data_IF_166545211459
#
_entry.id   IF_166545211459
#
_cell.length_a   1.000
_cell.length_b   1.000
_cell.length_c   1.000
_cell.angle_alpha   90.00
_cell.angle_beta   90.00
_cell.angle_gamma   90.00
#
_symmetry.space_group_name_H-M   'P 1'
#
loop_
_entity.id
_entity.type
_entity.pdbx_description
1 polymer ?
#
# COMPACT_ATOMS: atom_id res chain seq x y z
N UNK A 1 -11.65 -3.07 -9.64
CA UNK A 1 -10.93 -1.29 -9.83
C UNK A 1 -11.16 -1.23 -7.87
N UNK A 2 -9.84 -1.29 -7.33
CA UNK A 2 -9.85 -1.02 -6.01
C UNK A 2 -8.69 -0.09 -5.78
N UNK A 3 -8.54 1.54 -6.07
CA UNK A 3 -7.94 2.04 -5.65
C UNK A 3 -7.94 2.56 -4.39
N UNK A 4 -6.70 2.73 -3.48
CA UNK A 4 -7.29 3.25 -1.89
C UNK A 4 -7.88 4.64 -2.18
N UNK A 5 -8.88 4.43 -1.72
CA UNK A 5 -9.89 6.02 -1.88
C UNK A 5 -9.76 6.58 -0.41
N UNK A 6 -8.68 5.91 0.50
CA UNK A 6 -8.59 5.80 2.35
C UNK A 6 -7.77 7.51 2.23
N UNK A 7 -6.88 7.23 1.37
CA UNK A 7 -5.73 8.61 1.70
C UNK A 7 -6.32 10.11 1.95
N UNK A 8 -6.95 10.17 0.72
CA UNK A 8 -7.57 11.96 0.51
C UNK A 8 -8.16 12.21 1.16
N UNK A 9 -9.53 11.30 1.44
CA UNK A 9 -10.45 11.55 2.42
C UNK A 9 -9.91 11.89 3.70
N UNK A 10 -8.85 11.16 4.23
CA UNK A 10 -8.41 11.30 5.69
C UNK A 10 -7.56 12.52 5.83
N UNK A 11 -7.03 13.17 5.30
CA UNK A 11 -6.40 14.36 5.17
C UNK A 11 -7.26 15.94 5.41
N UNK A 12 -8.25 15.84 5.03
CA UNK A 12 -9.43 17.33 5.09
C UNK A 12 -10.09 16.57 6.35
N UNK A 13 -10.18 15.85 6.08
CA UNK A 13 -10.77 15.36 7.85
C UNK A 13 -9.90 15.47 8.99
N UNK A 14 -9.22 15.29 9.16
CA UNK A 14 -8.31 15.52 10.10
C UNK A 14 -8.10 16.69 10.25
N UNK A 15 -8.37 17.88 9.58
CA UNK A 15 -8.10 19.45 9.49
C UNK A 15 -9.59 19.90 10.28
N UNK A 16 -10.60 19.11 9.71
CA UNK A 16 -12.14 19.79 10.22
C UNK A 16 -12.34 19.53 11.46
N UNK A 17 -12.13 18.16 12.24
CA UNK A 17 -12.15 17.53 13.53
C UNK A 17 -10.80 18.24 14.75
N UNK A 18 -9.88 18.35 14.71
CA UNK A 18 -8.80 18.41 15.62
C UNK A 18 -8.62 19.99 16.38
N UNK A 19 -9.32 20.67 15.70
CA UNK A 19 -9.83 22.00 16.60
C UNK A 19 -9.30 22.45 17.97
N UNK A 20 -9.43 21.53 18.53
CA UNK A 20 -9.84 21.91 20.07
C UNK A 20 -9.04 20.37 20.92
N UNK A 21 -7.88 20.33 20.76
CA UNK A 21 -7.40 19.29 21.77
C UNK A 21 -5.63 19.89 22.06
N UNK A 22 -5.47 20.35 23.52
CA UNK A 22 -4.38 20.35 23.63
C UNK A 22 -3.63 19.45 24.25
N UNK A 23 -2.76 19.38 23.97
CA UNK A 23 -1.41 18.41 24.52
C UNK A 23 -1.04 18.04 25.56
N UNK A 24 -1.43 16.63 26.27
CA UNK A 24 -0.04 16.67 27.97
C UNK A 24 0.44 15.68 26.75
N UNK A 25 2.17 16.10 27.80
CA UNK A 25 3.25 15.19 27.35
C UNK A 25 3.49 14.58 28.46
N UNK A 26 3.91 13.38 28.22
CA UNK A 26 4.61 12.40 29.46
C UNK A 26 5.88 11.98 28.86
N UNK A 27 7.13 12.09 29.38
CA UNK A 27 8.20 11.43 29.25
C UNK A 27 8.93 10.36 29.52
N UNK A 28 10.11 9.95 28.51
CA UNK A 28 11.12 8.94 28.85
C UNK A 28 11.67 8.06 27.69
N UNK A 29 12.56 8.80 27.40
CA UNK A 29 13.53 8.68 25.69
C UNK A 29 13.83 6.98 25.73
N UNK A 30 13.58 6.00 24.40
CA UNK A 30 14.35 6.21 23.30
C UNK A 30 13.31 7.17 22.19
N UNK A 31 13.18 7.79 22.27
CA UNK A 31 12.01 9.04 21.67
C UNK A 31 12.36 9.70 20.49
N UNK A 32 13.72 9.90 20.20
CA UNK A 32 13.80 11.04 19.22
C UNK A 32 13.36 10.64 18.29
N UNK A 33 13.59 9.62 17.49
CA UNK A 33 13.27 8.86 15.77
C UNK A 33 11.77 9.29 15.73
N UNK A 34 10.96 8.73 17.22
CA UNK A 34 9.19 8.59 16.79
C UNK A 34 8.90 10.44 16.72
N UNK A 35 9.67 11.00 18.18
CA UNK A 35 9.44 12.53 18.33
C UNK A 35 9.43 13.08 16.91
N UNK A 36 10.64 13.25 16.11
CA UNK A 36 11.23 13.71 14.95
C UNK A 36 10.47 13.29 13.63
N UNK A 37 10.24 12.54 13.74
CA UNK A 37 9.19 11.64 12.28
C UNK A 37 7.68 12.01 13.28
N UNK A 38 7.09 12.22 14.20
CA UNK A 38 5.81 12.71 14.48
C UNK A 38 5.38 14.51 14.28
N UNK A 39 7.28 15.23 14.67
CA UNK A 39 7.21 16.63 14.07
C UNK A 39 6.95 16.91 13.05
N UNK A 40 7.77 16.36 12.15
CA UNK A 40 7.66 16.03 10.87
C UNK A 40 6.21 16.06 10.42
N UNK A 41 5.31 15.11 10.67
CA UNK A 41 3.93 14.99 10.32
C UNK A 41 2.98 15.72 10.43
N UNK A 42 3.21 16.26 12.07
CA UNK A 42 2.37 17.00 12.37
C UNK A 42 3.03 18.39 11.51
N UNK A 43 3.80 18.88 11.61
CA UNK A 43 4.24 20.27 10.54
C UNK A 43 3.87 20.48 9.13
N UNK A 44 3.38 19.34 8.56
CA UNK A 44 3.31 18.90 7.43
C UNK A 44 1.57 19.37 7.23
N UNK A 45 1.27 18.13 8.43
CA UNK A 45 -0.44 18.24 8.44
C UNK A 45 -0.75 20.00 9.09
N UNK A 46 -0.06 21.01 9.54
CA UNK A 46 -0.03 21.87 9.97
C UNK A 46 0.21 22.95 8.81
N UNK A 47 0.66 22.72 8.02
CA UNK A 47 0.91 23.27 6.80
C UNK A 47 -0.54 23.15 5.64
N UNK A 48 -0.82 21.85 5.82
CA UNK A 48 -1.71 21.65 4.72
C UNK A 48 -3.14 21.98 5.14
N UNK A 49 -3.30 21.87 6.53
CA UNK A 49 -4.80 22.36 7.59
C UNK A 49 -4.38 24.29 7.68
N UNK A 50 -3.43 24.72 7.54
CA UNK A 50 -3.62 26.16 7.20
C UNK A 50 -4.09 26.54 5.49
N UNK A 51 -3.72 25.79 4.36
CA UNK A 51 -4.05 26.13 3.59
C UNK A 51 -5.26 25.93 2.83
N UNK A 52 -6.02 25.00 4.12
CA UNK A 52 -7.37 24.63 3.81
C UNK A 52 -8.22 26.04 3.76
N UNK A 53 -8.97 25.93 2.46
CA UNK A 53 -10.03 27.93 3.28
C UNK A 53 -11.27 27.33 4.14
N UNK A 54 -10.73 27.51 5.07
CA UNK A 54 -11.88 26.61 6.09
C UNK A 54 -13.12 27.80 6.22
N UNK A 55 -13.10 29.09 5.81
CA UNK A 55 -14.37 30.15 5.41
C UNK A 55 -14.86 29.59 4.51
N UNK A 56 -14.36 29.20 3.33
CA UNK A 56 -15.11 28.37 2.01
C UNK A 56 -15.76 27.01 2.51
N UNK A 57 -15.48 26.01 3.21
CA UNK A 57 -15.64 25.36 4.09
C UNK A 57 -16.74 24.98 4.46
N UNK A 58 -16.25 25.82 5.88
CA UNK A 58 -17.04 24.88 6.89
C UNK A 58 -18.72 26.25 6.87
N UNK A 59 -19.25 27.04 6.55
CA UNK A 59 -20.14 27.75 6.35
C UNK A 59 -21.01 26.94 5.02
N UNK A 60 -20.92 25.41 4.67
CA UNK A 60 -22.11 24.29 4.26
C UNK A 60 -22.38 22.71 5.21
N UNK A 61 -23.52 22.94 5.19
CA UNK A 61 -24.04 21.72 5.83
C UNK A 61 -23.19 20.69 5.34
N UNK A 62 -23.04 20.63 4.25
CA UNK A 62 -22.37 19.26 3.51
C UNK A 62 -20.81 18.87 4.77
N UNK A 63 -20.06 20.14 4.89
CA UNK A 63 -19.10 19.69 6.12
C UNK A 63 -19.23 19.48 7.37
N UNK A 64 -20.81 19.50 8.12
CA UNK A 64 -20.72 19.23 9.19
C UNK A 64 -21.13 17.81 9.20
N UNK A 65 -22.38 17.26 7.87
CA UNK A 65 -22.56 16.09 7.44
C UNK A 65 -21.30 14.99 7.71
N UNK A 66 -20.62 15.40 7.06
CA UNK A 66 -19.08 14.62 6.06
C UNK A 66 -18.49 14.46 7.71
N UNK A 67 -18.22 15.39 8.76
CA UNK A 67 -17.67 15.65 10.15
C UNK A 67 -18.45 14.95 11.10
N UNK A 68 -19.44 14.43 10.89
CA UNK A 68 -20.22 13.80 11.79
C UNK A 68 -20.06 12.15 11.45
N UNK A 69 -20.30 11.91 10.29
CA UNK A 69 -20.00 10.49 9.60
C UNK A 69 -19.13 10.08 9.65
N UNK A 70 -17.65 10.37 9.29
CA UNK A 70 -16.05 10.60 9.59
C UNK A 70 -15.96 10.09 10.84
N UNK A 71 -16.45 11.21 11.87
CA UNK A 71 -16.46 10.79 13.39
C UNK A 71 -16.91 9.29 13.93
N UNK A 72 -18.45 9.26 13.31
CA UNK A 72 -18.78 7.85 13.83
C UNK A 72 -17.71 6.85 13.14
N UNK A 73 -17.98 6.64 11.72
CA UNK A 73 -16.94 5.56 10.88
C UNK A 73 -15.84 4.98 11.80
N UNK A 74 -14.76 6.50 12.22
CA UNK A 74 -13.51 6.31 13.48
C UNK A 74 -14.01 5.53 14.46
N UNK A 75 -14.95 5.77 15.25
CA UNK A 75 -15.26 5.21 16.44
C UNK A 75 -15.71 3.71 16.25
N UNK A 76 -16.26 3.25 15.06
CA UNK A 76 -16.96 2.05 14.60
C UNK A 76 -15.45 1.03 14.54
N UNK A 77 -14.28 1.79 13.73
CA UNK A 77 -13.15 1.60 13.27
C UNK A 77 -12.00 1.15 14.51
N UNK A 78 -12.17 1.68 15.60
CA UNK A 78 -11.40 1.42 17.02
C UNK A 78 -12.42 0.46 17.73
N UNK A 79 -14.09 0.48 17.43
CA UNK A 79 -14.38 -0.95 18.18
C UNK A 79 -14.37 -2.31 17.29
N UNK A 80 -13.99 -2.18 16.13
CA UNK A 80 -13.49 -3.45 15.16
C UNK A 80 -11.89 -3.45 15.69
N UNK A 81 -10.99 -2.65 15.55
CA UNK A 81 -10.30 -2.81 15.95
C UNK A 81 -9.79 -3.54 17.52
N UNK A 82 -10.23 -3.25 18.73
CA UNK A 82 -10.31 -3.42 19.92
C UNK A 82 -11.01 -5.20 19.82
N UNK A 83 -11.93 -5.45 18.83
CA UNK A 83 -12.37 -7.04 19.02
C UNK A 83 -11.33 -7.57 18.44
N UNK A 84 -10.89 -7.56 17.39
CA UNK A 84 -10.08 -7.59 16.38
C UNK A 84 -8.84 -8.47 17.64
N UNK A 85 -8.14 -7.18 18.29
CA UNK A 85 -7.34 -7.79 19.76
C UNK A 85 -7.64 -8.56 20.55
N UNK A 86 -9.46 -8.57 20.81
CA UNK A 86 -9.42 -9.41 21.95
C UNK A 86 -9.84 -10.78 21.44
N UNK A 87 -9.93 -10.92 20.14
CA UNK A 87 -10.12 -12.37 19.80
C UNK A 87 -8.77 -12.52 19.19
N UNK A 88 -7.72 -12.66 18.72
CA UNK A 88 -6.13 -12.93 18.38
C UNK A 88 -5.44 -12.85 19.54
N UNK A 89 -5.85 -12.55 21.00
CA UNK A 89 -5.63 -13.08 22.50
C UNK A 89 -6.25 -14.38 23.00
N UNK A 90 -7.56 -14.59 22.51
CA UNK A 90 -8.51 -15.45 22.94
C UNK A 90 -8.04 -16.87 22.29
N UNK A 91 -7.49 -16.54 20.43
CA UNK A 91 -7.15 -17.79 19.82
C UNK A 91 -5.70 -18.27 20.37
N UNK A 92 -5.01 -17.38 20.96
CA UNK A 92 -3.55 -18.05 21.30
C UNK A 92 -3.54 -18.28 22.77
N UNK A 93 -4.96 -18.56 23.57
CA UNK A 93 -4.61 -19.09 25.17
C UNK A 93 -4.74 -20.71 25.06
N UNK A 94 -3.99 -21.16 25.87
CA UNK A 94 -3.69 -22.58 25.91
C UNK A 94 -5.27 -23.18 26.84
N UNK A 95 -6.17 -22.43 27.39
CA UNK A 95 -7.45 -23.15 27.84
C UNK A 95 -8.85 -22.18 27.02
N UNK A 96 -8.61 -22.36 25.51
CA UNK A 96 -9.44 -21.41 24.57
C UNK A 96 -10.70 -22.16 24.48
N UNK A 97 -11.70 -20.90 24.90
CA UNK A 97 -13.28 -21.44 25.16
C UNK A 97 -13.49 -21.15 23.47
N UNK A 98 -14.00 -22.31 22.47
CA UNK A 98 -14.66 -22.10 21.69
C UNK A 98 -16.01 -20.71 21.09
N UNK A 99 -17.05 -21.09 22.55
CA UNK A 99 -17.84 -20.44 22.36
C UNK A 99 -18.10 -18.77 22.68
N UNK A 100 -16.88 -18.81 23.25
CA UNK A 100 -16.25 -17.11 23.61
C UNK A 100 -15.69 -16.79 21.90
N UNK A 101 -14.78 -17.58 21.33
CA UNK A 101 -14.21 -17.02 20.31
C UNK A 101 -15.15 -17.28 19.12
N UNK A 102 -16.73 -18.08 19.15
CA UNK A 102 -17.56 -17.76 18.00
C UNK A 102 -18.18 -16.24 18.57
N UNK A 103 -18.51 -16.16 19.82
CA UNK A 103 -19.29 -15.02 20.04
C UNK A 103 -18.61 -13.51 19.49
N UNK A 104 -17.55 -13.66 20.02
CA UNK A 104 -15.89 -13.07 18.97
C UNK A 104 -16.19 -12.58 17.88
N UNK A 105 -16.14 -13.89 16.95
CA UNK A 105 -16.37 -13.88 15.66
C UNK A 105 -17.49 -13.39 15.25
N UNK A 106 -18.23 -13.74 16.18
CA UNK A 106 -19.77 -12.93 15.68
C UNK A 106 -20.11 -11.28 15.79
N UNK A 107 -19.10 -10.76 16.77
CA UNK A 107 -19.48 -9.71 16.83
C UNK A 107 -18.65 -9.05 16.07
N UNK A 108 -17.32 -9.63 15.87
CA UNK A 108 -16.50 -9.05 14.45
C UNK A 108 -17.09 -8.91 13.42
N UNK A 109 -17.96 -10.05 12.60
CA UNK A 109 -18.37 -10.26 11.36
C UNK A 109 -19.76 -8.79 11.41
N UNK A 110 -20.60 -8.66 12.32
CA UNK A 110 -21.47 -7.51 12.79
C UNK A 110 -21.14 -6.35 12.85
N UNK A 111 -19.44 -5.73 13.60
CA UNK A 111 -18.89 -4.86 13.70
C UNK A 111 -18.21 -4.14 11.88
N UNK A 112 -17.82 -5.39 11.46
CA UNK A 112 -17.24 -5.52 10.29
C UNK A 112 -18.79 -4.67 9.18
N UNK A 113 -19.33 -5.32 9.15
CA UNK A 113 -20.93 -4.65 8.73
C UNK A 113 -20.77 -3.80 9.01
N UNK A 114 -21.14 -2.85 10.01
CA UNK A 114 -21.23 -1.62 10.58
C UNK A 114 -20.57 -0.50 9.96
N UNK A 115 -19.27 -0.98 10.24
CA UNK A 115 -17.85 0.04 9.56
C UNK A 115 -18.07 0.26 8.30
N UNK A 116 -18.04 -0.89 7.43
CA UNK A 116 -18.62 -0.41 6.07
C UNK A 116 -19.78 0.10 5.66
N UNK A 117 -20.85 0.17 6.38
CA UNK A 117 -21.87 1.26 5.61
C UNK A 117 -21.27 2.43 6.39
N UNK A 118 -20.89 2.71 7.57
CA UNK A 118 -20.19 3.75 7.67
C UNK A 118 -19.23 4.00 6.46
N UNK A 119 -18.27 3.50 6.48
CA UNK A 119 -17.51 3.81 5.43
C UNK A 119 -18.25 4.25 3.77
N UNK A 120 -19.13 3.69 3.50
CA UNK A 120 -19.90 4.24 2.46
C UNK A 120 -20.73 5.63 2.63
N UNK A 121 -21.23 5.76 4.31
CA UNK A 121 -21.33 7.12 4.27
C UNK A 121 -20.33 8.17 4.58
N UNK A 122 -19.41 7.78 4.54
CA UNK A 122 -18.60 9.34 4.69
C UNK A 122 -17.99 8.81 3.32
N UNK A 123 -18.13 8.38 2.75
CA UNK A 123 -17.40 8.71 0.85
C UNK A 123 -18.58 9.36 0.45
N UNK A 124 -20.18 8.85 0.63
CA UNK A 124 -20.81 9.74 0.05
C UNK A 124 -21.14 11.10 0.80
N UNK A 125 -20.67 11.43 1.96
CA UNK A 125 -20.30 12.43 2.72
C UNK A 125 -19.12 13.52 2.31
N UNK A 126 -18.70 13.08 1.52
CA UNK A 126 -16.98 13.34 1.12
C UNK A 126 -17.11 14.19 -0.05
N UNK A 127 -17.91 13.62 -0.94
CA UNK A 127 -18.23 14.00 -2.48
C UNK A 127 -18.34 15.32 -2.41
N UNK A 128 -19.66 15.51 -1.86
CA UNK A 128 -19.73 17.55 -1.67
C UNK A 128 -18.42 18.35 -1.42
N UNK A 129 -17.90 17.80 -0.13
CA UNK A 129 -16.71 18.61 0.09
C UNK A 129 -15.74 19.10 -0.88
N UNK A 130 -15.33 17.58 -1.23
CA UNK A 130 -14.64 17.50 -2.13
C UNK A 130 -14.53 18.41 -3.54
N UNK A 131 -15.78 18.47 -3.75
CA UNK A 131 -15.90 19.11 -5.27
C UNK A 131 -15.42 20.90 -4.54
N UNK A 132 -15.87 21.08 -4.03
CA UNK A 132 -15.26 22.41 -3.17
C UNK A 132 -13.59 22.73 -3.47
N UNK A 133 -13.57 21.57 -2.68
CA UNK A 133 -12.08 21.73 -2.38
C UNK A 133 -11.57 21.72 -4.20
N UNK A 134 -11.53 20.40 -5.13
CA UNK A 134 -11.17 20.55 -6.69
C UNK A 134 -11.09 21.79 -7.46
N UNK A 135 -12.35 22.84 -7.21
CA UNK A 135 -12.45 24.42 -7.49
C UNK A 135 -11.84 25.05 -7.43
N UNK A 136 -11.22 24.97 -5.35
CA UNK A 136 -9.89 25.81 -5.49
C UNK A 136 -9.16 26.37 -6.02
N UNK A 137 -8.46 27.27 -5.62
CA UNK A 137 -7.25 27.80 -6.46
C UNK A 137 -6.07 26.97 -5.73
N UNK A 138 -5.95 26.82 -4.67
CA UNK A 138 -4.73 25.78 -3.53
C UNK A 138 -4.54 24.45 -3.61
N UNK A 139 -5.32 24.09 -4.45
CA UNK A 139 -5.63 22.75 -4.78
C UNK A 139 -5.09 22.56 -6.38
N UNK A 140 -5.57 23.54 -7.45
CA UNK A 140 -5.43 23.94 -8.63
C UNK A 140 -4.13 24.01 -9.23
N UNK A 141 -2.95 24.37 -8.68
CA UNK A 141 -1.76 24.91 -8.87
C UNK A 141 -0.80 24.05 -8.51
N UNK A 142 -1.33 23.14 -7.96
CA UNK A 142 0.00 21.96 -7.64
C UNK A 142 1.37 22.06 -6.52
N UNK A 143 1.13 23.45 -5.97
CA UNK A 143 2.09 24.08 -4.78
C UNK A 143 1.97 23.00 -3.59
N UNK A 144 0.48 22.41 -3.23
CA UNK A 144 0.73 21.39 -2.50
C UNK A 144 0.95 19.65 -2.40
N UNK A 145 1.05 19.55 -3.85
CA UNK A 145 1.73 17.98 -4.17
C UNK A 145 2.59 17.48 -3.09
N UNK A 146 3.93 18.30 -3.11
CA UNK A 146 4.58 17.46 -2.19
C UNK A 146 4.36 17.27 -0.86
N UNK A 147 3.98 18.36 -0.25
CA UNK A 147 3.69 18.18 0.74
C UNK A 147 2.46 17.40 1.50
N UNK A 148 1.79 17.35 0.72
CA UNK A 148 0.90 15.85 0.29
C UNK A 148 1.51 14.35 0.11
N UNK A 149 2.11 14.50 -0.80
CA UNK A 149 3.05 12.81 -1.02
C UNK A 149 3.87 12.80 0.68
N UNK A 150 4.41 14.28 1.03
CA UNK A 150 5.40 13.45 2.47
C UNK A 150 4.37 13.44 3.60
N UNK A 151 3.22 13.78 3.59
CA UNK A 151 2.13 13.41 4.84
C UNK A 151 1.40 12.13 4.25
N UNK A 152 1.32 11.38 3.18
CA UNK A 152 0.75 10.58 2.99
C UNK A 152 1.65 9.28 3.39
N UNK A 153 2.95 9.65 2.91
CA UNK A 153 4.20 8.19 3.54
C UNK A 153 4.22 8.47 4.43
N UNK A 154 4.24 9.40 5.53
CA UNK A 154 4.54 9.60 7.04
C UNK A 154 3.21 8.68 7.50
N UNK A 155 2.31 8.93 7.04
CA UNK A 155 0.80 8.55 7.68
C UNK A 155 0.95 6.88 7.29
N UNK A 156 1.08 6.35 5.91
CA UNK A 156 0.93 5.25 5.44
C UNK A 156 2.24 4.13 6.23
N UNK A 157 3.65 5.38 6.81
CA UNK A 157 4.54 4.24 7.26
C UNK A 157 4.34 4.51 8.75
N UNK A 158 3.75 5.11 9.03
CA UNK A 158 3.77 5.40 10.45
C UNK A 158 4.82 6.58 10.81
N UNK A 159 5.25 7.37 11.97
CA UNK A 159 6.43 7.63 12.71
C UNK A 159 6.89 6.65 13.70
N UNK A 160 6.18 5.74 14.16
CA UNK A 160 6.45 4.63 15.06
C UNK A 160 7.49 3.63 13.91
N UNK A 161 6.72 2.80 12.78
CA UNK A 161 7.29 2.33 11.91
C UNK A 161 8.84 2.58 11.16
N UNK A 162 9.02 3.76 10.96
CA UNK A 162 9.74 4.47 9.89
C UNK A 162 11.20 4.48 11.68
N UNK A 163 10.98 5.06 12.69
CA UNK A 163 11.73 4.79 13.23
C UNK A 163 12.15 3.75 14.12
N UNK A 164 11.09 2.38 14.26
CA UNK A 164 11.23 1.04 14.42
C UNK A 164 12.91 0.60 13.40
N UNK A 165 12.43 1.00 12.38
CA UNK A 165 13.28 0.65 10.92
C UNK A 165 14.26 0.99 11.11
N UNK A 166 14.53 2.51 11.41
CA UNK A 166 15.77 3.40 11.11
C UNK A 166 16.99 3.09 12.75
N UNK A 167 16.27 2.91 13.75
CA UNK A 167 17.20 2.47 14.97
C UNK A 167 17.49 1.16 14.56
N UNK A 168 17.00 0.33 14.11
CA UNK A 168 16.85 -1.33 14.11
C UNK A 168 18.39 -1.88 13.93
N UNK A 169 19.26 -2.66 14.93
CA UNK A 169 20.37 -2.48 15.22
C UNK A 169 21.62 -1.63 15.55
N UNK A 170 20.50 -0.22 15.63
CA UNK A 170 21.86 1.02 15.85
C UNK A 170 22.41 1.47 14.27
N UNK A 171 21.76 1.21 12.81
CA UNK A 171 22.76 0.90 12.13
C UNK A 171 22.36 2.33 11.09
N UNK A 172 23.37 2.99 11.24
CA UNK A 172 23.22 4.31 9.91
C UNK A 172 22.94 4.75 8.78
N UNK A 173 23.59 3.49 8.18
CA UNK A 173 22.55 3.13 7.05
C UNK A 173 21.43 2.91 6.59
N UNK A 174 20.85 2.26 7.90
CA UNK A 174 18.82 2.28 8.04
C UNK A 174 18.46 3.81 7.75
N UNK A 175 18.94 4.39 8.63
CA UNK A 175 18.14 5.79 8.83
C UNK A 175 18.83 6.70 7.30
N UNK A 176 20.02 6.42 6.82
CA UNK A 176 19.86 7.12 5.67
C UNK A 176 19.00 6.59 4.38
N UNK A 177 18.54 5.82 4.33
CA UNK A 177 17.99 4.90 3.38
C UNK A 177 16.70 5.73 3.31
N UNK A 178 15.82 6.33 4.60
CA UNK A 178 14.56 6.44 4.98
C UNK A 178 15.07 7.71 4.84
N UNK A 179 15.82 8.75 5.36
CA UNK A 179 15.87 10.49 5.19
C UNK A 179 16.30 10.78 3.56
N UNK A 180 16.86 9.70 2.90
CA UNK A 180 17.09 10.10 1.09
C UNK A 180 15.91 9.95 0.50
N UNK A 181 14.91 8.72 1.11
CA UNK A 181 13.39 8.54 0.30
C UNK A 181 12.55 9.97 0.59
N UNK A 182 12.62 10.42 1.96
CA UNK A 182 12.05 11.90 2.40
C UNK A 182 12.25 12.85 1.64
N UNK A 183 13.59 12.72 1.31
CA UNK A 183 14.50 14.05 0.68
C UNK A 183 13.91 13.89 -0.87
N UNK A 184 13.46 12.56 -1.44
CA UNK A 184 12.95 12.74 -2.85
C UNK A 184 11.64 12.63 -3.30
N UNK A 185 10.82 13.82 -3.18
CA UNK A 185 8.97 13.72 -3.56
C UNK A 185 8.85 13.25 -4.69
N UNK A 186 9.67 12.99 -5.50
CA UNK A 186 9.32 12.45 -6.71
C UNK A 186 9.27 11.12 -6.45
N UNK A 187 10.64 10.28 -6.10
CA UNK A 187 10.12 8.96 -5.42
C UNK A 187 9.09 8.48 -4.60
N UNK A 188 8.65 9.45 -3.80
CA UNK A 188 7.37 9.14 -2.67
C UNK A 188 6.34 8.99 -3.67
N UNK A 189 6.32 9.96 -4.50
CA UNK A 189 4.98 10.41 -5.48
C UNK A 189 5.21 8.73 -6.31
N UNK A 190 6.48 8.23 -6.77
CA UNK A 190 6.51 6.55 -7.42
C UNK A 190 5.77 5.92 -6.34
N UNK A 191 6.28 5.52 -5.34
CA UNK A 191 5.48 4.68 -4.66
C UNK A 191 4.12 4.69 -4.28
N UNK A 192 3.65 6.10 -3.77
CA UNK A 192 2.51 6.25 -3.47
C UNK A 192 1.47 5.48 -4.94
N UNK A 193 1.88 6.18 -5.58
CA UNK A 193 1.15 5.86 -7.22
C UNK A 193 1.23 4.46 -7.42
N UNK A 194 2.39 3.53 -6.90
CA UNK A 194 2.39 2.35 -7.18
C UNK A 194 1.32 1.61 -5.69
N UNK A 195 1.12 2.60 -5.14
CA UNK A 195 0.21 1.64 -3.88
C UNK A 195 0.84 1.21 -2.65
N UNK A 196 1.93 2.14 -2.10
CA UNK A 196 2.53 1.93 -1.03
C UNK A 196 3.31 0.21 -1.03
N UNK A 197 4.13 0.15 -0.05
CA UNK A 197 4.70 -0.66 0.21
C UNK A 197 3.66 -1.84 1.18
N UNK A 198 3.80 -3.21 1.26
CA UNK A 198 3.07 -3.64 1.75
C UNK A 198 3.73 -3.96 3.48
N UNK A 199 1.98 -3.49 4.13
CA UNK A 199 2.20 -3.31 5.47
C UNK A 199 2.64 -1.82 5.79
N UNK A 200 2.84 -1.33 5.03
CA UNK A 200 3.47 0.37 5.14
C UNK A 200 5.05 0.10 5.73
N UNK A 201 5.40 -0.93 4.96
CA UNK A 201 7.24 -1.08 5.29
C UNK A 201 7.75 -0.34 4.64
N UNK A 202 7.98 0.87 4.62
CA UNK A 202 9.12 1.54 3.88
C UNK A 202 10.19 1.27 3.93
N UNK A 203 10.20 1.41 5.20
CA UNK A 203 12.12 0.76 5.74
C UNK A 203 12.68 -0.57 4.73
N UNK A 204 12.09 -1.64 5.04
CA UNK A 204 11.95 -2.72 4.24
C UNK A 204 12.33 -2.86 2.85
N UNK A 205 10.82 -2.24 2.28
CA UNK A 205 10.85 -1.82 0.80
C UNK A 205 11.98 -1.27 0.21
N UNK A 206 12.48 0.13 0.95
CA UNK A 206 13.75 0.57 0.57
C UNK A 206 15.28 0.01 0.68
N UNK A 207 15.10 -0.78 1.82
CA UNK A 207 16.91 -1.92 1.98
C UNK A 207 16.52 -3.04 0.52
N UNK A 208 15.25 -3.36 -0.08
CA UNK A 208 15.54 -4.07 -0.89
C UNK A 208 15.37 -3.38 -2.32
N UNK A 209 15.02 -2.14 -2.46
CA UNK A 209 15.38 -1.18 -3.71
C UNK A 209 16.42 -0.71 -4.01
N UNK A 210 17.13 -0.45 -2.87
CA UNK A 210 18.52 -0.10 -3.03
C UNK A 210 19.63 -1.30 -3.23
N UNK A 211 19.23 -2.76 -2.90
CA UNK A 211 20.13 -3.87 -2.73
C UNK A 211 19.88 -4.32 -4.52
N UNK A 212 18.35 -3.92 -5.07
CA UNK A 212 18.40 -4.00 -6.90
C UNK A 212 19.42 -3.00 -7.36
N UNK A 213 19.30 -1.65 -7.18
CA UNK A 213 19.76 -0.72 -8.00
C UNK A 213 21.83 -0.84 -7.94
N UNK A 214 21.88 -1.89 -6.56
CA UNK A 214 23.46 -1.82 -6.71
C UNK A 214 23.67 -2.99 -7.53
N UNK A 215 22.60 -3.96 -7.56
CA UNK A 215 23.21 -5.31 -8.55
C UNK A 215 22.62 -5.43 -10.24
N UNK A 216 21.57 -3.69 -10.18
CA UNK A 216 21.56 -3.94 -12.06
C UNK A 216 21.48 -2.15 -12.76
N UNK A 217 22.36 -2.24 -13.55
CA UNK A 217 22.90 -0.75 -13.79
C UNK A 217 21.77 -0.38 -14.60
N UNK A 218 20.88 -1.36 -15.60
CA UNK A 218 19.23 -1.16 -16.06
C UNK A 218 18.41 -0.73 -15.33
N UNK A 219 18.28 -1.08 -13.30
CA UNK A 219 17.13 -0.67 -12.69
C UNK A 219 17.68 1.14 -12.14
N UNK A 220 19.10 1.67 -12.80
CA UNK A 220 19.18 3.23 -12.35
C UNK A 220 18.38 3.74 -13.45
N UNK A 221 18.51 3.59 -14.69
CA UNK A 221 17.21 3.79 -15.84
C UNK A 221 16.41 4.40 -15.69
N UNK A 222 15.69 5.84 -15.04
CA UNK A 222 14.95 6.27 -14.84
C UNK A 222 14.00 6.03 -15.88
N UNK A 223 12.62 5.53 -15.21
CA UNK A 223 11.59 5.55 -16.89
C UNK A 223 11.76 4.37 -17.74
N UNK A 224 12.77 3.69 -17.39
CA UNK A 224 12.54 2.13 -18.09
C UNK A 224 11.64 1.25 -17.35
N UNK A 225 11.39 0.23 -18.17
CA UNK A 225 10.31 -0.58 -17.23
C UNK A 225 11.46 -1.63 -16.14
N UNK A 226 12.87 -1.53 -16.72
CA UNK A 226 13.66 -2.11 -14.87
C UNK A 226 13.76 -1.08 -14.01
N UNK A 227 13.70 0.11 -13.75
CA UNK A 227 13.41 0.85 -12.80
C UNK A 227 11.50 0.64 -12.31
N UNK A 228 10.76 0.55 -13.08
CA UNK A 228 9.51 0.28 -12.65
C UNK A 228 9.61 -1.10 -11.94
N UNK A 229 10.18 -1.91 -12.36
CA UNK A 229 10.37 -3.43 -12.12
C UNK A 229 10.95 -3.76 -10.53
N UNK A 230 12.07 -2.65 -10.40
CA UNK A 230 12.60 -2.60 -9.25
C UNK A 230 11.80 -2.12 -8.13
N UNK A 231 11.21 -1.15 -8.33
CA UNK A 231 10.08 -0.18 -7.57
C UNK A 231 8.69 -1.16 -7.03
N UNK A 232 8.72 -2.04 -8.05
CA UNK A 232 7.34 -2.77 -7.69
C UNK A 232 7.97 -4.00 -7.29
N UNK A 233 8.77 -4.59 -7.70
CA UNK A 233 9.24 -5.97 -6.69
C UNK A 233 9.71 -5.38 -5.29
N UNK A 234 10.13 -4.40 -4.90
CA UNK A 234 10.53 -3.93 -3.52
C UNK A 234 9.54 -3.78 -2.90
N UNK A 235 8.26 -3.21 -3.23
CA UNK A 235 7.07 -2.60 -2.41
C UNK A 235 6.24 -3.80 -2.23
N UNK A 236 6.37 -4.89 -2.85
CA UNK A 236 5.82 -6.30 -2.78
C UNK A 236 6.12 -6.91 -1.95
N UNK A 237 7.91 -7.14 -2.40
CA UNK A 237 8.76 -8.23 -1.28
C UNK A 237 9.23 -7.82 0.07
N UNK A 238 8.47 -6.17 -0.08
CA UNK A 238 9.22 -5.70 1.37
C UNK A 238 8.04 -6.83 2.71
N UNK A 239 6.94 -7.39 2.18
CA UNK A 239 6.63 -8.63 3.01
C UNK A 239 7.38 -9.76 2.41
N UNK A 240 7.70 -10.82 3.22
CA UNK A 240 8.41 -12.36 2.57
C UNK A 240 7.57 -13.01 2.06
N UNK A 241 7.77 -13.27 1.08
CA UNK A 241 7.02 -14.56 0.01
C UNK A 241 7.50 -15.65 0.18
N UNK A 242 6.98 -16.32 0.34
CA UNK A 242 7.32 -18.02 0.52
C UNK A 242 7.11 -19.05 -0.68
N UNK A 243 8.27 -19.75 -0.95
CA UNK A 243 7.83 -20.57 -2.39
C UNK A 243 6.69 -21.55 -1.43
N UNK A 244 5.95 -21.74 -2.71
CA UNK A 244 4.85 -22.83 -1.92
C UNK A 244 4.83 -24.10 -1.18
N UNK A 245 4.61 -24.55 -0.60
CA UNK A 245 4.95 -25.91 0.25
C UNK A 245 6.33 -26.03 0.95
N UNK A 246 6.93 -24.80 0.72
CA UNK A 246 8.26 -24.56 1.33
C UNK A 246 8.17 -23.22 2.68
N UNK A 247 9.69 -23.60 3.61
CA UNK A 247 9.98 -22.27 4.40
C UNK A 247 10.83 -21.56 3.35
N UNK A 248 10.99 -21.63 2.39
CA UNK A 248 11.97 -20.80 1.74
C UNK A 248 11.57 -19.66 1.33
N UNK A 249 11.98 -18.32 1.58
CA UNK A 249 11.80 -17.08 1.64
C UNK A 249 12.35 -16.98 -0.19
N UNK A 250 11.92 -16.19 -1.23
CA UNK A 250 12.09 -15.99 -2.03
C UNK A 250 13.23 -14.52 -2.50
N UNK A 251 14.20 -14.48 -2.54
CA UNK A 251 15.05 -13.17 -2.74
C UNK A 251 14.55 -12.27 -3.65
N UNK A 252 14.49 -11.52 -2.87
CA UNK A 252 13.62 -10.42 -3.63
C UNK A 252 15.18 -9.96 -5.07
N UNK A 253 16.06 -9.75 -4.78
CA UNK A 253 16.96 -9.14 -5.93
C UNK A 253 17.49 -10.51 -6.84
N UNK A 254 17.26 -11.74 -6.65
CA UNK A 254 17.33 -12.74 -7.57
C UNK A 254 15.77 -12.72 -8.25
N UNK A 255 14.78 -12.39 -7.85
CA UNK A 255 13.99 -12.52 -8.51
C UNK A 255 13.47 -11.24 -9.78
N UNK A 256 13.94 -10.37 -9.22
CA UNK A 256 14.07 -8.92 -9.83
C UNK A 256 15.13 -9.72 -11.22
N UNK A 257 15.95 -9.50 -10.91
CA UNK A 257 17.26 -10.53 -11.88
C UNK A 257 16.64 -11.48 -12.98
N UNK A 258 15.82 -12.28 -12.26
CA UNK A 258 15.21 -13.22 -13.38
C UNK A 258 14.01 -12.25 -14.50
N UNK A 259 13.14 -11.65 -14.12
CA UNK A 259 12.70 -10.95 -14.98
C UNK A 259 13.26 -9.72 -15.69
N UNK A 260 14.02 -9.50 -15.14
CA UNK A 260 15.07 -8.59 -16.25
C UNK A 260 15.92 -9.65 -17.07
N UNK A 261 16.06 -10.73 -16.85
CA UNK A 261 16.93 -11.23 -18.08
C UNK A 261 15.73 -12.17 -18.75
N UNK A 262 14.86 -12.11 -18.41
CA UNK A 262 13.64 -13.01 -19.24
C UNK A 262 12.50 -12.09 -20.12
N UNK A 263 13.10 -10.62 -19.50
CA UNK A 263 12.58 -9.83 -20.93
C UNK A 263 14.13 -9.53 -21.70
N UNK A 264 15.04 -9.24 -21.53
CA UNK A 264 16.14 -9.19 -22.50
C UNK A 264 16.27 -10.28 -23.33
N UNK A 265 16.46 -11.23 -22.56
CA UNK A 265 16.07 -12.93 -23.81
C UNK A 265 14.86 -12.90 -24.78
N UNK A 266 13.95 -11.88 -24.47
CA UNK A 266 12.66 -11.81 -25.33
C UNK A 266 11.50 -12.60 -24.74
N UNK A 267 11.75 -13.63 -23.74
CA UNK A 267 11.05 -14.24 -22.93
C UNK A 267 9.44 -13.15 -22.91
N UNK A 268 9.36 -12.57 -22.17
CA UNK A 268 7.59 -11.88 -21.80
C UNK A 268 7.44 -11.19 -22.43
N UNK A 269 5.93 -11.42 -21.90
CA UNK A 269 4.98 -10.55 -23.25
C UNK A 269 4.86 -9.37 -23.54
N UNK A 270 5.31 -9.24 -24.94
CA UNK A 270 5.55 -7.37 -25.50
C UNK A 270 5.07 -5.81 -24.75
N UNK A 271 3.88 -6.67 -23.85
CA UNK A 271 3.42 -5.85 -23.27
C UNK A 271 3.77 -5.19 -22.02
N UNK A 272 4.99 -6.13 -21.66
CA UNK A 272 5.55 -5.89 -20.19
C UNK A 272 6.24 -4.28 -20.06
N UNK A 273 6.90 -3.95 -21.36
CA UNK A 273 7.68 -2.90 -21.73
C UNK A 273 6.75 -1.26 -20.69
N UNK A 274 5.38 -1.62 -21.53
CA UNK A 274 4.30 -0.61 -21.10
C UNK A 274 4.24 -0.47 -19.39
N UNK A 275 4.15 -1.66 -18.66
CA UNK A 275 3.63 -1.66 -17.54
C UNK A 275 4.36 -0.57 -16.52
N UNK A 276 3.36 -0.38 -15.61
CA UNK A 276 3.49 -0.20 -14.45
C UNK A 276 4.26 -0.16 -13.71
N UNK A 277 4.90 0.29 -12.72
CA UNK A 277 5.52 -0.08 -10.90
C UNK A 277 4.44 -1.04 -10.46
N UNK A 278 3.11 -0.10 -9.92
CA UNK A 278 2.01 -0.94 -9.49
C UNK A 278 1.90 -2.47 -10.40
N UNK A 279 1.31 -2.60 -11.90
CA UNK A 279 1.73 -3.96 -12.25
C UNK A 279 2.80 -4.61 -12.29
N UNK A 280 4.35 -4.23 -11.97
CA UNK A 280 5.00 -4.53 -11.81
C UNK A 280 5.27 -5.45 -10.78
N UNK A 281 4.57 -5.29 -9.39
CA UNK A 281 3.90 -5.60 -8.20
C UNK A 281 3.68 -7.12 -8.06
N UNK A 282 2.34 -7.12 -8.97
CA UNK A 282 2.08 -8.07 -9.38
C UNK A 282 2.58 -9.20 -10.38
N UNK A 283 3.53 -8.66 -11.45
CA UNK A 283 4.54 -9.70 -11.87
C UNK A 283 5.38 -10.41 -11.09
N UNK A 284 6.19 -9.90 -10.05
CA UNK A 284 6.62 -10.23 -8.87
C UNK A 284 6.49 -10.97 -7.94
N UNK A 285 4.94 -10.86 -7.67
CA UNK A 285 4.10 -11.35 -6.54
C UNK A 285 4.06 -13.29 -6.80
N UNK A 286 4.87 -13.95 -6.66
CA UNK A 286 4.01 -15.09 -7.00
C UNK A 286 4.88 -15.94 -5.96
N UNK A 287 4.15 -16.97 -5.58
CA UNK A 287 4.75 -18.17 -4.79
C UNK A 287 5.71 -19.43 -5.61
N UNK A 288 5.67 -19.38 -6.99
CA UNK A 288 6.46 -20.25 -7.27
C UNK A 288 8.05 -20.22 -7.60
N UNK A 289 8.88 -20.86 -7.38
CA UNK A 289 10.09 -20.60 -7.43
C UNK A 289 10.66 -19.98 -8.65
N UNK A 290 11.83 -19.58 -8.85
CA UNK A 290 12.45 -18.68 -10.28
C UNK A 290 12.62 -19.82 -11.46
N UNK A 291 12.66 -20.85 -11.00
CA UNK A 291 13.14 -22.33 -12.01
C UNK A 291 11.68 -22.14 -12.22
N UNK A 292 10.95 -22.86 -11.92
CA UNK A 292 8.75 -23.21 -11.91
C UNK A 292 8.57 -22.10 -12.64
N UNK A 293 8.75 -20.94 -12.27
CA UNK A 293 8.48 -19.81 -13.42
C UNK A 293 9.17 -19.82 -14.53
N UNK A 294 10.39 -19.76 -14.75
CA UNK A 294 11.13 -20.06 -15.85
C UNK A 294 10.51 -21.40 -17.20
N UNK A 295 10.49 -22.04 -16.15
CA UNK A 295 10.02 -23.68 -16.68
C UNK A 295 8.50 -23.70 -17.54
N UNK A 296 7.26 -22.38 -16.32
CA UNK A 296 6.17 -22.32 -16.96
C UNK A 296 6.70 -21.30 -17.76
N UNK A 297 7.00 -20.44 -18.31
CA UNK A 297 7.27 -19.34 -19.45
C UNK A 297 7.39 -20.22 -20.87
N UNK A 298 8.89 -21.34 -20.78
CA UNK A 298 9.00 -22.15 -21.70
C UNK A 298 7.96 -23.14 -22.37
N UNK A 299 7.19 -23.81 -21.09
CA UNK A 299 6.25 -24.92 -21.83
C UNK A 299 4.84 -24.09 -22.30
N UNK A 300 4.58 -23.02 -21.62
CA UNK A 300 3.72 -21.98 -22.58
C UNK A 300 4.00 -21.83 -23.93
N UNK A 301 4.87 -21.23 -24.23
CA UNK A 301 5.48 -20.96 -25.31
C UNK A 301 5.59 -22.28 -26.47
N UNK A 302 6.45 -23.84 -25.87
CA UNK A 302 5.95 -24.85 -26.72
C UNK A 302 5.30 -25.42 -26.68
N UNK A 303 4.08 -25.82 -25.64
CA UNK A 303 2.98 -26.60 -26.39
C UNK A 303 1.61 -25.50 -26.37
N UNK A 304 1.57 -24.08 -26.25
CA UNK A 304 0.40 -23.38 -26.71
C UNK A 304 1.15 -22.03 -27.11
N UNK A 305 1.95 -22.12 -28.53
CA UNK A 305 1.92 -21.15 -29.07
C UNK A 305 0.98 -20.10 -29.70
N UNK A 306 -0.26 -20.66 -29.98
CA UNK A 306 -1.51 -20.04 -30.36
C UNK A 306 -2.01 -19.00 -29.26
N UNK A 307 -1.48 -19.62 -28.45
CA UNK A 307 -1.66 -18.34 -26.93
C UNK A 307 -1.46 -17.18 -27.36
N UNK A 308 0.39 -17.82 -26.66
CA UNK A 308 1.44 -16.55 -26.31
C UNK A 308 1.35 -15.78 -27.51
N UNK A 309 1.58 -15.63 -28.31
CA UNK A 309 1.48 -15.32 -30.29
C UNK A 309 0.01 -14.78 -30.52
N UNK A 310 -0.88 -14.98 -29.73
CA UNK A 310 -2.12 -14.50 -30.26
C UNK A 310 -1.87 -13.09 -30.47
N UNK A 311 -2.97 -12.57 -31.43
CA UNK A 311 -3.09 -10.98 -31.35
C UNK A 311 -3.89 -10.38 -30.53
N UNK A 312 -4.97 -11.11 -29.81
CA UNK A 312 -6.08 -10.67 -29.08
C UNK A 312 -6.03 -10.84 -27.61
N UNK A 313 -5.24 -9.63 -27.62
CA UNK A 313 -4.74 -9.51 -26.16
C UNK A 313 -5.85 -9.39 -24.94
N UNK A 314 -7.23 -9.09 -25.15
CA UNK A 314 -8.36 -9.23 -24.41
C UNK A 314 -8.55 -10.58 -23.88
N UNK A 315 -8.27 -11.61 -24.40
CA UNK A 315 -8.69 -12.70 -24.18
C UNK A 315 -7.54 -13.89 -24.60
N UNK A 316 -6.79 -13.37 -24.97
CA UNK A 316 -5.25 -14.60 -24.71
C UNK A 316 -5.02 -15.23 -23.71
N UNK A 317 -5.13 -15.47 -22.71
CA UNK A 317 -5.17 -16.29 -21.53
C UNK A 317 -6.23 -16.78 -21.23
N UNK A 318 -7.16 -16.26 -21.39
CA UNK A 318 -8.97 -16.84 -20.98
C UNK A 318 -9.16 -17.88 -22.01
N UNK A 319 -8.26 -18.05 -23.58
CA UNK A 319 -8.77 -18.93 -24.49
C UNK A 319 -8.30 -20.25 -23.64
N UNK A 320 -7.58 -20.73 -22.71
CA UNK A 320 -7.11 -21.83 -22.00
C UNK A 320 -8.52 -22.20 -21.17
N UNK A 321 -9.20 -21.80 -21.00
CA UNK A 321 -10.73 -22.05 -20.11
C UNK A 321 -11.46 -22.67 -21.46
N UNK A 322 -11.44 -21.85 -22.87
CA UNK A 322 -12.01 -22.83 -23.92
C UNK A 322 -11.52 -24.23 -24.01
N UNK A 323 -10.01 -24.32 -24.13
CA UNK A 323 -9.92 -25.28 -24.75
C UNK A 323 -9.33 -26.63 -23.65
N UNK A 324 -9.27 -26.18 -22.59
CA UNK A 324 -8.02 -26.77 -21.31
C UNK A 324 -8.78 -27.56 -20.35
N UNK A 325 -10.37 -26.12 -19.72
CA UNK A 325 -11.00 -26.40 -18.89
C UNK A 325 -12.18 -27.49 -19.09
N UNK A 326 -12.83 -28.69 -18.88
CA UNK A 326 -12.88 -29.43 -18.83
C UNK A 326 -14.84 -28.63 -18.14
N UNK A 327 -15.65 -28.14 -18.94
CA UNK A 327 -17.02 -27.23 -18.26
C UNK A 327 -17.88 -28.80 -17.59
N UNK A 328 -17.72 -29.15 -16.19
CA UNK A 328 -18.53 -30.08 -16.27
C UNK A 328 -19.28 -29.75 -14.67
N UNK A 329 -20.53 -30.18 -14.60
CA UNK A 329 -20.86 -29.76 -13.32
C UNK A 329 -20.24 -30.31 -12.08
N UNK A 330 -20.05 -29.98 -10.83
CA UNK A 330 -19.62 -30.70 -9.27
C UNK A 330 -20.37 -31.50 -9.36
N UNK A 331 -20.07 -32.87 -9.38
CA UNK A 331 -20.15 -34.23 -8.44
C UNK A 331 -19.42 -33.91 -7.19
N UNK A 332 -20.28 -33.45 -6.43
CA UNK A 332 -20.12 -33.29 -4.73
C UNK A 332 -20.59 -34.34 -4.09
#
# INVERSE_FOLDING_TARGET
>A
SSAPADAGSGVVSHCLVNSTNSMIMDDDTPNNLVSTYSEMQDNLRAIICSSVPYSTIIDDASSAIFVAAYSEERMLRDEVNNVKQILDKAEKRENKSEDEINVLRAQLREGEARLKQAEDATYTAAIPVLAVLQDHEVFSDGSLDDVFVSYMVLSDATPKGLATFSDFGHNVEKKALIDEMLDDTRLMKQILVAGGPVNGDYGGAMEIYNRILRSSSNALQEGSIFSRLALGTSLEHANPIKIFDTQRIIDPVDRYLHYERAYLDGELDPAFENMTAWECRWITNSDASDEEAAWGREMLRNYRPDLIFSNGYDWRYCQIVRSDVRYKRPEW
#
